data_IF_742420795143
#
_entry.id   IF_742420795143
#
_cell.length_a   1.000
_cell.length_b   1.000
_cell.length_c   1.000
_cell.angle_alpha   90.00
_cell.angle_beta   90.00
_cell.angle_gamma   90.00
#
_symmetry.space_group_name_H-M   'P 1'
#
loop_
_entity.id
_entity.type
_entity.pdbx_description
1 polymer ?
#
# COMPACT_ATOMS: atom_id res chain seq x y z
N UNK A 1 -17.80 2.64 -6.17
CA UNK A 1 -17.80 1.90 -5.53
C UNK A 1 -18.93 0.58 -5.41
N UNK A 2 -18.74 -0.99 -5.55
CA UNK A 2 -19.73 -1.51 -6.13
C UNK A 2 -20.50 -1.63 -4.50
N UNK A 3 -21.83 -1.66 -4.25
CA UNK A 3 -22.43 -1.66 -3.54
C UNK A 3 -22.76 -2.56 -2.99
N UNK A 4 -22.41 -3.85 -3.58
CA UNK A 4 -23.16 -5.33 -3.44
C UNK A 4 -22.03 -6.31 -4.13
N UNK A 5 -21.67 -7.03 -3.73
CA UNK A 5 -20.80 -8.28 -4.53
C UNK A 5 -21.37 -9.18 -5.32
N UNK A 6 -20.42 -9.84 -5.74
CA UNK A 6 -21.01 -10.61 -6.92
C UNK A 6 -21.72 -11.76 -6.07
N UNK A 7 -23.21 -12.50 -6.16
CA UNK A 7 -23.31 -13.54 -5.42
C UNK A 7 -22.16 -14.49 -4.97
N UNK A 8 -21.85 -14.84 -5.90
CA UNK A 8 -20.42 -15.40 -5.87
C UNK A 8 -19.34 -15.02 -5.25
N UNK A 9 -19.37 -13.96 -4.35
CA UNK A 9 -17.95 -13.08 -3.76
C UNK A 9 -18.80 -12.74 -2.45
N UNK A 10 -19.88 -13.72 -2.40
CA UNK A 10 -20.51 -12.89 -0.55
C UNK A 10 -20.11 -13.88 0.18
N UNK A 11 -19.36 -15.32 0.06
CA UNK A 11 -18.79 -16.40 0.67
C UNK A 11 -17.26 -15.67 1.26
N UNK A 12 -16.91 -15.10 0.53
CA UNK A 12 -15.45 -14.62 0.82
C UNK A 12 -15.37 -12.99 0.89
N UNK A 13 -16.39 -12.49 2.01
CA UNK A 13 -16.64 -10.98 2.05
C UNK A 13 -15.34 -11.10 3.12
N UNK A 14 -15.21 -11.83 4.31
CA UNK A 14 -13.79 -11.03 5.21
C UNK A 14 -12.70 -11.09 4.93
N UNK A 15 -12.54 -12.03 3.55
CA UNK A 15 -10.89 -12.38 2.88
C UNK A 15 -11.26 -10.48 2.01
N UNK A 16 -12.03 -10.76 1.28
CA UNK A 16 -12.03 -9.59 0.31
C UNK A 16 -11.72 -8.71 0.92
N UNK A 17 -12.68 -8.09 2.48
CA UNK A 17 -12.03 -6.69 3.34
C UNK A 17 -10.52 -6.95 3.81
N UNK A 18 -10.51 -7.79 4.39
CA UNK A 18 -8.62 -7.90 4.23
C UNK A 18 -7.84 -7.66 3.45
N UNK A 19 -7.92 -8.27 2.21
CA UNK A 19 -7.51 -7.80 0.86
C UNK A 19 -7.49 -6.32 0.57
N UNK A 20 -8.46 -5.86 0.70
CA UNK A 20 -8.84 -4.18 0.75
C UNK A 20 -7.94 -3.66 1.97
N UNK A 21 -7.97 -3.62 2.98
CA UNK A 21 -6.98 -3.38 3.97
C UNK A 21 -5.64 -3.47 3.28
N UNK A 22 -5.07 -4.73 3.14
CA UNK A 22 -3.26 -4.50 2.74
C UNK A 22 -2.91 -3.43 1.30
N UNK A 23 -4.16 -3.70 1.02
CA UNK A 23 -4.23 -2.87 -0.40
C UNK A 23 -3.70 -1.56 -0.18
N UNK A 24 -4.87 -0.45 0.71
CA UNK A 24 -4.99 0.03 1.49
C UNK A 24 -3.29 0.27 2.31
N UNK A 25 -3.23 -0.24 3.14
CA UNK A 25 -2.15 -0.67 3.93
C UNK A 25 -1.05 0.28 3.08
N UNK A 26 -0.52 -0.61 1.75
CA UNK A 26 0.57 -0.59 0.92
C UNK A 26 0.38 0.54 0.35
N UNK A 27 -0.93 1.66 -0.13
CA UNK A 27 -0.96 3.22 -0.94
C UNK A 27 -0.53 4.01 0.36
N UNK A 28 -0.90 3.66 1.58
CA UNK A 28 -1.25 4.85 2.40
C UNK A 28 1.06 5.15 2.74
N UNK A 29 1.89 3.77 2.62
CA UNK A 29 2.94 3.56 2.71
C UNK A 29 3.62 4.47 1.91
N UNK A 30 3.10 4.00 0.60
CA UNK A 30 3.48 5.00 -0.59
C UNK A 30 3.48 6.53 -0.38
N UNK A 31 2.27 7.06 0.10
CA UNK A 31 1.85 8.57 0.45
C UNK A 31 2.85 9.14 1.16
N UNK A 32 3.00 8.14 2.20
CA UNK A 32 4.11 8.69 3.36
C UNK A 32 6.00 9.18 2.73
N UNK A 33 6.06 7.64 1.76
CA UNK A 33 7.42 8.33 1.13
C UNK A 33 7.22 9.37 0.52
N UNK A 34 5.74 9.19 -0.54
CA UNK A 34 5.77 10.67 -1.44
C UNK A 34 6.03 12.02 -0.83
N UNK A 35 5.58 12.28 0.54
CA UNK A 35 5.29 13.22 1.25
C UNK A 35 6.98 13.16 1.46
N UNK A 36 7.10 12.45 2.27
CA UNK A 36 8.91 12.08 2.70
C UNK A 36 9.84 12.92 1.67
N UNK A 37 9.87 12.21 0.13
CA UNK A 37 10.43 12.89 -1.01
C UNK A 37 10.03 14.12 -1.33
N UNK A 38 8.90 14.79 -1.25
CA UNK A 38 8.54 16.04 -1.40
C UNK A 38 9.27 17.07 -0.92
N UNK A 39 9.05 16.60 0.61
CA UNK A 39 9.66 17.57 1.65
C UNK A 39 11.25 18.16 1.90
N UNK A 40 11.86 16.71 1.35
CA UNK A 40 13.31 16.97 1.05
C UNK A 40 13.75 17.78 0.32
N UNK A 41 12.59 17.70 -1.52
CA UNK A 41 13.01 19.15 -2.18
C UNK A 41 12.45 20.42 -1.97
N UNK A 42 11.37 19.72 -1.39
CA UNK A 42 10.73 21.47 -0.98
C UNK A 42 11.88 22.14 0.04
N UNK A 43 12.53 21.71 0.67
CA UNK A 43 12.95 22.45 1.69
C UNK A 43 14.50 22.36 1.47
N UNK A 44 14.97 21.58 0.27
CA UNK A 44 16.22 21.51 -0.19
C UNK A 44 17.00 21.17 0.45
N UNK A 45 16.70 19.72 1.31
CA UNK A 45 17.64 19.03 2.18
C UNK A 45 18.41 18.65 1.86
N UNK A 46 19.60 17.90 2.38
CA UNK A 46 20.87 16.65 1.67
C UNK A 46 20.15 15.90 0.92
N UNK A 47 20.11 15.39 -0.30
CA UNK A 47 19.80 14.12 -1.23
C UNK A 47 19.83 12.97 -0.04
N UNK A 48 21.19 12.75 0.92
CA UNK A 48 21.76 11.37 1.16
C UNK A 48 20.34 10.86 2.39
N UNK A 49 19.42 11.93 2.65
CA UNK A 49 18.37 11.48 3.33
C UNK A 49 17.10 10.86 1.96
N UNK A 50 17.50 10.85 1.23
CA UNK A 50 16.70 9.64 -0.20
C UNK A 50 18.16 8.50 -0.48
N UNK A 51 18.77 8.23 0.45
CA UNK A 51 19.06 7.04 -0.19
C UNK A 51 18.25 5.96 -0.15
N UNK A 52 18.32 4.41 -0.22
CA UNK A 52 17.88 3.30 -0.26
C UNK A 52 17.60 2.95 1.40
N UNK A 53 18.76 3.11 2.26
CA UNK A 53 19.02 2.56 3.60
C UNK A 53 18.07 3.65 4.55
N UNK A 54 18.15 4.99 3.72
CA UNK A 54 17.34 5.73 4.53
C UNK A 54 15.61 5.79 4.74
N UNK A 55 15.35 5.51 3.28
CA UNK A 55 14.06 5.01 2.82
C UNK A 55 13.63 3.63 4.07
N UNK A 56 14.35 2.53 3.74
CA UNK A 56 14.37 1.66 4.54
C UNK A 56 13.85 1.38 5.74
N UNK A 57 14.58 2.33 6.16
CA UNK A 57 14.58 2.56 8.03
C UNK A 57 13.24 3.63 8.25
N UNK A 58 13.09 4.66 7.31
CA UNK A 58 11.88 5.37 7.46
C UNK A 58 10.87 4.12 6.94
N UNK A 59 10.43 3.41 6.55
CA UNK A 59 9.42 3.00 6.09
C UNK A 59 9.09 1.54 7.10
N UNK A 60 9.99 0.87 7.69
CA UNK A 60 10.43 0.61 8.97
C UNK A 60 9.92 1.31 10.67
N UNK A 61 10.21 2.63 10.65
CA UNK A 61 9.24 3.57 11.10
C UNK A 61 8.09 3.83 11.06
N UNK A 62 7.36 4.06 9.81
CA UNK A 62 6.25 3.71 9.86
C UNK A 62 5.55 2.69 10.40
N UNK A 63 5.97 1.63 9.85
CA UNK A 63 5.21 0.42 10.22
C UNK A 63 5.19 0.10 11.86
N UNK A 64 6.19 0.49 12.73
CA UNK A 64 6.46 0.44 13.77
C UNK A 64 5.14 1.63 15.14
N UNK A 65 5.06 2.46 13.72
CA UNK A 65 3.85 3.61 14.40
C UNK A 65 2.54 3.10 14.56
N UNK A 66 2.42 2.31 12.88
CA UNK A 66 0.88 2.24 12.62
C UNK A 66 0.38 0.44 12.97
N UNK A 67 1.23 -0.53 13.14
CA UNK A 67 1.17 -1.99 13.32
C UNK A 67 0.72 -1.90 15.37
N UNK A 68 -0.50 -2.39 15.39
CA UNK A 68 -0.29 -2.96 16.86
C UNK A 68 0.04 -4.31 17.05
N UNK A 69 -0.18 -4.42 18.35
CA UNK A 69 0.52 -5.58 19.11
C UNK A 69 -0.13 -6.73 18.79
N UNK A 70 -1.43 -6.81 18.08
CA UNK A 70 -2.23 -7.67 17.26
C UNK A 70 -2.48 -7.64 15.68
N UNK A 71 -0.92 -6.93 15.14
CA UNK A 71 -0.90 -6.68 13.83
C UNK A 71 -1.82 -5.78 12.96
N UNK A 72 -2.83 -5.56 13.56
CA UNK A 72 -3.54 -4.54 12.85
C UNK A 72 -3.10 -3.10 12.61
N UNK A 73 -2.98 -2.67 11.49
CA UNK A 73 -2.81 -1.57 10.60
C UNK A 73 -4.05 0.43 11.07
N UNK A 74 -3.59 0.78 12.03
CA UNK A 74 -4.17 2.29 12.66
C UNK A 74 -3.44 3.49 11.98
N UNK A 75 -3.84 3.40 10.65
CA UNK A 75 -3.57 4.77 9.78
C UNK A 75 -3.96 5.70 10.47
N UNK A 76 -5.77 6.08 10.24
CA UNK A 76 -5.84 7.32 10.46
C UNK A 76 -6.09 7.77 12.06
N UNK A 77 -5.69 6.81 12.77
CA UNK A 77 -5.48 7.32 14.70
C UNK A 77 -3.86 7.29 14.88
N UNK A 78 -2.65 7.42 14.03
CA UNK A 78 -1.48 7.57 14.11
C UNK A 78 -0.88 8.78 12.73
N UNK A 79 -1.75 8.89 12.01
CA UNK A 79 -1.13 10.48 11.47
C UNK A 79 -0.72 11.06 11.73
N UNK A 80 -0.82 11.89 12.93
CA UNK A 80 -0.15 12.69 13.94
C UNK A 80 0.83 12.49 14.13
N UNK A 81 1.61 10.94 14.41
CA UNK A 81 2.75 10.66 14.97
C UNK A 81 3.17 10.29 14.19
N UNK A 82 2.95 10.17 13.14
CA UNK A 82 3.41 9.76 11.73
C UNK A 82 4.20 11.63 11.61
N UNK A 83 3.64 12.21 11.39
CA UNK A 83 3.88 14.04 11.06
C UNK A 83 5.26 14.09 11.37
N UNK A 84 5.05 13.79 13.22
CA UNK A 84 6.13 14.10 14.55
C UNK A 84 7.19 13.57 13.93
N UNK A 85 7.20 12.45 13.45
CA UNK A 85 8.55 10.97 13.40
C UNK A 85 9.14 11.60 12.18
N UNK A 86 8.45 11.83 11.00
CA UNK A 86 8.90 12.40 9.97
C UNK A 86 9.76 13.82 9.98
N UNK A 87 8.94 14.80 10.04
CA UNK A 87 9.46 15.98 10.59
C UNK A 87 10.57 16.29 11.96
N UNK A 88 10.68 15.11 12.15
CA UNK A 88 11.45 15.15 12.93
C UNK A 88 12.75 14.29 12.52
N UNK A 89 12.55 13.76 11.85
CA UNK A 89 13.68 12.75 10.90
C UNK A 89 14.17 13.91 10.18
N UNK A 90 13.74 14.56 9.30
CA UNK A 90 13.83 15.13 8.65
C UNK A 90 15.06 16.48 9.02
N UNK A 91 14.20 16.95 10.22
CA UNK A 91 14.44 18.75 10.06
C UNK A 91 15.41 18.50 11.05
N UNK A 92 15.06 17.52 12.36
CA UNK A 92 15.89 17.74 13.79
C UNK A 92 15.43 18.43 14.78
N UNK A 93 14.42 18.79 14.70
CA UNK A 93 13.30 20.03 15.32
C UNK A 93 12.00 19.46 14.93
N UNK A 94 11.08 19.85 16.13
CA UNK A 94 9.65 19.98 15.87
C UNK A 94 8.82 21.46 16.00
N UNK A 95 8.82 21.74 14.38
CA UNK A 95 7.95 22.77 14.06
C UNK A 95 6.75 22.54 13.89
N UNK A 96 5.73 22.99 14.57
CA UNK A 96 4.37 23.14 14.98
C UNK A 96 3.88 23.32 13.34
N UNK A 97 4.54 24.25 12.34
CA UNK A 97 3.93 24.69 11.10
C UNK A 97 4.03 23.48 10.09
N UNK A 98 5.23 22.69 10.17
CA UNK A 98 5.62 21.39 9.64
C UNK A 98 4.78 20.40 9.83
N UNK A 99 4.59 20.24 11.45
CA UNK A 99 4.03 18.82 11.82
C UNK A 99 2.67 19.12 11.10
N UNK A 100 1.95 20.09 11.53
CA UNK A 100 0.50 20.89 10.93
C UNK A 100 0.55 20.22 9.52
N UNK A 101 1.25 20.91 8.73
CA UNK A 101 1.20 20.52 7.16
C UNK A 101 1.33 19.36 6.37
N UNK A 102 2.21 18.46 7.31
CA UNK A 102 2.31 17.05 7.12
C UNK A 102 1.24 16.39 7.38
N UNK A 103 0.21 16.51 8.71
CA UNK A 103 -0.59 15.93 9.09
C UNK A 103 -1.82 15.93 8.18
N UNK A 104 -2.26 17.49 8.26
CA UNK A 104 -3.14 17.55 6.85
C UNK A 104 -3.13 17.19 5.57
N UNK A 105 -1.50 17.07 5.18
CA UNK A 105 -1.50 16.52 3.78
C UNK A 105 -1.95 15.15 3.98
N UNK A 106 -1.40 14.25 5.29
CA UNK A 106 -1.62 13.02 5.14
C UNK A 106 -3.54 12.82 5.62
N UNK A 107 -4.02 13.76 6.26
CA UNK A 107 -5.32 13.31 6.22
C UNK A 107 -5.64 13.18 5.27
N UNK A 108 -5.65 14.38 4.46
CA UNK A 108 -6.66 14.82 2.98
C UNK A 108 -5.78 13.52 2.14
N UNK A 109 -4.74 12.83 1.86
CA UNK A 109 -4.47 11.86 0.50
C UNK A 109 -4.45 10.44 1.31
N UNK A 110 -4.72 10.78 2.85
CA UNK A 110 -4.96 8.76 3.03
C UNK A 110 -6.65 8.18 3.10
N UNK A 111 -7.59 9.27 2.32
CA UNK A 111 -8.66 9.10 2.25
C UNK A 111 -9.26 8.93 0.58
N UNK A 112 -10.13 7.64 0.85
CA UNK A 112 -10.26 7.18 -0.63
C UNK A 112 -10.83 8.57 -1.77
N UNK A 113 -11.62 8.76 -1.30
CA UNK A 113 -11.68 10.16 -2.30
C UNK A 113 -10.42 11.38 -3.02
N UNK A 114 -9.86 11.21 -2.23
CA UNK A 114 -7.78 12.11 -2.84
C UNK A 114 -7.56 11.65 -4.07
N UNK A 115 -7.55 12.52 -5.22
CA UNK A 115 -7.26 12.05 -7.02
C UNK A 115 -5.97 11.49 -6.53
N UNK A 116 -4.65 11.49 -5.23
CA UNK A 116 -3.88 11.42 -5.54
C UNK A 116 -3.53 10.01 -4.93
N UNK A 117 -4.32 9.44 -4.07
CA UNK A 117 -5.25 7.91 -3.45
C UNK A 117 -5.44 7.34 -5.18
N UNK A 118 -6.49 8.00 -5.45
CA UNK A 118 -7.00 7.22 -6.62
C UNK A 118 -6.12 6.58 -7.60
N UNK A 119 -4.65 7.55 -7.99
CA UNK A 119 -3.85 7.15 -8.96
C UNK A 119 -2.80 6.38 -8.37
N UNK A 120 -2.79 6.57 -7.25
CA UNK A 120 -1.65 5.41 -6.75
C UNK A 120 -2.55 3.73 -6.64
N UNK A 121 -3.54 3.80 -6.48
CA UNK A 121 -4.22 2.42 -6.02
C UNK A 121 -4.80 1.95 -7.20
N UNK A 122 -4.87 2.70 -8.48
CA UNK A 122 -4.99 2.57 -10.19
C UNK A 122 -3.49 1.90 -10.76
N UNK A 123 -2.77 2.40 -10.12
CA UNK A 123 -1.10 2.17 -10.45
C UNK A 123 -0.65 0.68 -9.72
N UNK A 124 -1.50 0.16 -8.66
CA UNK A 124 -0.82 -0.80 -7.89
C UNK A 124 -1.92 -1.58 -8.63
N UNK A 125 -3.52 -1.64 -9.13
CA UNK A 125 -3.60 -2.68 -9.63
C UNK A 125 -3.53 -2.93 -11.23
N UNK A 126 -2.78 -2.20 -11.64
CA UNK A 126 -1.88 -2.62 -12.88
C UNK A 126 -0.69 -3.05 -12.82
N UNK A 127 -0.18 -3.02 -11.51
CA UNK A 127 1.57 -3.86 -11.14
C UNK A 127 0.79 -5.23 -10.85
N UNK A 128 -0.44 -5.17 -10.01
CA UNK A 128 -0.84 -6.81 -9.54
C UNK A 128 -1.42 -7.48 -10.92
N UNK A 129 -2.13 -6.66 -11.74
CA UNK A 129 -2.38 -7.42 -12.89
C UNK A 129 -1.42 -8.29 -13.82
N UNK A 130 -0.34 -6.99 -13.15
CA UNK A 130 0.66 -7.55 -14.52
C UNK A 130 1.74 -9.00 -13.92
N UNK A 131 1.63 -8.86 -12.73
CA UNK A 131 2.17 -9.94 -11.93
C UNK A 131 1.28 -11.12 -12.38
N UNK A 132 0.28 -11.01 -11.54
CA UNK A 132 -1.33 -12.37 -12.03
C UNK A 132 -0.78 -12.62 -13.51
N UNK A 133 -0.49 -12.06 -14.72
CA UNK A 133 -0.59 -12.21 -16.20
C UNK A 133 0.64 -12.95 -16.05
N UNK A 134 1.83 -12.22 -16.08
CA UNK A 134 2.94 -13.36 -15.73
C UNK A 134 3.55 -14.47 -15.28
N UNK A 135 2.67 -14.90 -13.60
CA UNK A 135 2.59 -16.16 -13.58
C UNK A 135 2.38 -17.05 -14.37
N UNK A 136 1.06 -17.22 -15.43
CA UNK A 136 0.57 -17.77 -16.30
C UNK A 136 1.68 -18.10 -17.66
N UNK A 137 2.79 -17.54 -17.71
CA UNK A 137 3.42 -17.51 -18.69
C UNK A 137 5.23 -17.50 -18.52
N UNK A 138 5.55 -18.26 -17.61
CA UNK A 138 6.74 -18.88 -17.34
C UNK A 138 7.35 -17.91 -15.86
N UNK A 139 7.72 -19.39 -15.02
CA UNK A 139 8.73 -19.01 -13.83
C UNK A 139 9.94 -18.69 -14.10
N UNK A 140 10.56 -18.20 -13.28
CA UNK A 140 12.01 -17.82 -13.25
C UNK A 140 12.18 -16.49 -13.95
N UNK A 141 11.92 -15.21 -13.72
CA UNK A 141 13.24 -14.59 -14.02
C UNK A 141 13.60 -13.60 -12.93
N UNK A 142 15.09 -13.15 -12.12
CA UNK A 142 14.78 -12.59 -11.27
C UNK A 142 15.03 -11.02 -11.59
N UNK A 143 14.54 -10.46 -12.34
CA UNK A 143 14.70 -8.81 -12.11
C UNK A 143 15.15 -7.96 -11.66
N UNK A 144 15.90 -7.72 -10.86
CA UNK A 144 16.41 -6.85 -10.12
C UNK A 144 16.26 -5.59 -10.31
N UNK A 145 15.01 -4.91 -9.72
CA UNK A 145 15.14 -3.38 -9.64
C UNK A 145 14.77 -3.04 -8.33
N UNK A 146 16.10 -2.25 -7.61
CA UNK A 146 15.40 -1.18 -7.05
C UNK A 146 15.58 -1.72 -5.66
N UNK A 147 16.27 -1.48 -4.39
CA UNK A 147 16.28 -1.47 -3.19
C UNK A 147 15.38 -1.21 -2.06
N UNK A 148 14.69 0.59 -2.72
CA UNK A 148 13.88 1.11 -2.04
C UNK A 148 12.17 0.62 -1.80
N UNK A 149 12.15 -0.40 -2.66
CA UNK A 149 10.94 -1.20 -2.88
C UNK A 149 10.56 -2.48 -1.71
N UNK A 150 11.55 -2.99 -1.97
CA UNK A 150 11.73 -4.34 -1.10
C UNK A 150 10.22 -4.40 0.21
N UNK A 151 10.68 -3.67 0.98
CA UNK A 151 9.49 -4.08 2.26
C UNK A 151 7.73 -3.68 1.62
N UNK A 152 7.42 -2.76 0.51
CA UNK A 152 6.20 -2.35 -0.45
C UNK A 152 6.51 -3.72 -0.95
N UNK A 153 7.59 -4.40 -1.89
CA UNK A 153 7.27 -5.41 -3.04
C UNK A 153 6.96 -6.72 -1.48
N UNK A 154 7.24 -6.93 -0.54
CA UNK A 154 6.94 -7.99 0.14
C UNK A 154 5.76 -8.09 0.42
N UNK A 155 5.07 -7.01 0.83
CA UNK A 155 3.89 -6.59 1.23
C UNK A 155 2.83 -6.55 0.27
N UNK A 156 3.36 -6.44 -1.14
CA UNK A 156 2.71 -6.64 -2.71
C UNK A 156 2.61 -8.41 -2.74
N UNK A 157 3.74 -8.78 -2.52
CA UNK A 157 3.58 -10.25 -2.70
C UNK A 157 2.29 -11.07 -1.72
N UNK A 158 2.46 -10.71 -0.21
CA UNK A 158 1.35 -11.12 0.46
C UNK A 158 0.32 -10.79 -0.05
N UNK A 159 -0.19 -9.92 -1.15
CA UNK A 159 -1.23 -9.32 -1.84
C UNK A 159 -1.88 -10.23 -2.51
N UNK A 160 -0.70 -10.90 -3.79
CA UNK A 160 -0.85 -11.06 -4.84
C UNK A 160 -1.40 -12.64 -4.41
N UNK A 161 -0.62 -13.29 -3.50
CA UNK A 161 -0.86 -14.56 -3.33
C UNK A 161 -1.76 -15.15 -2.17
N UNK A 162 -2.09 -14.28 -1.98
CA UNK A 162 -3.69 -13.88 -1.11
C UNK A 162 -4.97 -13.49 -2.10
N UNK A 163 -4.80 -12.99 -3.31
CA UNK A 163 -5.46 -12.93 -4.22
C UNK A 163 -5.48 -13.76 -5.03
N UNK A 164 -4.38 -14.55 -5.35
CA UNK A 164 -4.39 -15.94 -6.14
C UNK A 164 -4.84 -17.02 -5.51
N UNK A 165 -4.88 -17.17 -3.92
CA UNK A 165 -5.34 -18.19 -3.42
C UNK A 165 -7.34 -17.65 -3.47
N UNK A 166 -7.64 -16.57 -3.82
CA UNK A 166 -9.28 -16.12 -3.43
C UNK A 166 -9.69 -16.40 -4.92
N UNK A 167 -8.99 -16.49 -6.29
CA UNK A 167 -9.71 -16.55 -7.61
C UNK A 167 -8.70 -18.04 -7.60
N UNK A 168 -8.35 -18.72 -7.37
CA UNK A 168 -8.52 -20.30 -7.36
C UNK A 168 -9.36 -20.83 -6.85
N UNK A 169 -9.73 -20.53 -5.33
CA UNK A 169 -11.03 -21.11 -4.54
C UNK A 169 -12.17 -20.63 -5.38
N UNK A 170 -12.31 -19.34 -5.79
CA UNK A 170 -13.44 -18.57 -6.65
C UNK A 170 -13.77 -19.70 -7.78
N UNK A 171 -12.90 -19.74 -8.48
CA UNK A 171 -13.26 -20.85 -9.70
C UNK A 171 -13.09 -22.43 -9.58
N UNK A 172 -12.75 -22.99 -8.32
CA UNK A 172 -13.34 -24.37 -7.78
C UNK A 172 -14.53 -24.71 -7.33
N UNK A 173 -15.10 -23.33 -6.67
CA UNK A 173 -16.59 -23.50 -6.39
C UNK A 173 -17.17 -23.10 -7.19
N UNK A 174 -17.50 -22.29 -8.13
CA UNK A 174 -18.67 -21.36 -8.75
C UNK A 174 -17.43 -22.31 -10.72
N UNK A 175 -16.33 -22.95 -11.06
CA UNK A 175 -16.16 -22.98 -12.28
C UNK A 175 -17.28 -23.28 -13.08
N UNK A 176 -17.85 -24.15 -12.34
CA UNK A 176 -18.76 -25.16 -13.53
C UNK A 176 -20.21 -23.91 -13.88
N UNK A 177 -20.23 -23.15 -12.79
CA UNK A 177 -21.48 -22.16 -13.00
C UNK A 177 -20.93 -21.00 -14.03
N UNK A 178 -19.76 -20.89 -13.75
CA UNK A 178 -18.81 -19.86 -15.09
C UNK A 178 -18.95 -20.78 -16.38
N UNK A 179 -18.68 -21.89 -16.66
CA UNK A 179 -19.14 -23.13 -17.69
C UNK A 179 -20.34 -22.91 -18.69
N UNK A 180 -21.20 -23.01 -17.32
CA UNK A 180 -22.65 -23.32 -17.81
C UNK A 180 -23.43 -21.95 -18.49
N UNK A 181 -22.50 -20.36 -18.56
CA UNK A 181 -22.88 -19.57 -19.20
C UNK A 181 -21.87 -19.78 -20.87
N UNK A 182 -21.32 -20.26 -20.90
CA UNK A 182 -20.60 -20.64 -21.78
C UNK A 182 -21.46 -21.56 -22.98
N UNK A 183 -22.71 -22.20 -22.81
CA UNK A 183 -23.14 -23.10 -23.37
C UNK A 183 -24.93 -22.29 -23.54
#
# INVERSE_FOLDING_TARGET
>A
MCSQFPNTLNFDHTRLLLLRVDVRHIICTKLCSILYKTLVQMHKLDKSLLSDDNMMKFKSDILNIIVDDKGNSKWTKNLKNLSIQMINKLFGNLDSQKIDFAYNWLLKQTQPSSKVYSILESKLFEKIQSHLAMKDTYTNNNDTTINDELIVNVELNDVIERLTQLIDFNYQVFGDLYTSYLN
#
